data_IF_595560926306
#
_entry.id   IF_595560926306
#
_cell.length_a   1.000
_cell.length_b   1.000
_cell.length_c   1.000
_cell.angle_alpha   90.00
_cell.angle_beta   90.00
_cell.angle_gamma   90.00
#
_symmetry.space_group_name_H-M   'P 1'
#
loop_
_entity.id
_entity.type
_entity.pdbx_description
1 polymer ?
2 non-polymer ?
3 non-polymer ?
4 water ?
#
# COMPACT_ATOMS: atom_id res chain seq x y z
N UNK A 8 20.28 13.01 -11.03
CA UNK A 8 18.94 13.31 -11.63
C UNK A 8 17.82 13.12 -10.61
N UNK A 9 18.19 13.01 -9.33
CA UNK A 9 17.24 12.72 -8.28
C UNK A 9 17.67 13.31 -6.92
N UNK A 10 17.11 14.48 -6.62
CA UNK A 10 17.38 15.17 -5.35
C UNK A 10 16.82 14.40 -4.17
N UNK A 11 15.74 13.69 -4.40
CA UNK A 11 15.13 12.90 -3.36
C UNK A 11 16.13 11.88 -2.80
N UNK A 12 16.83 11.20 -3.69
CA UNK A 12 17.87 10.26 -3.29
C UNK A 12 18.97 10.92 -2.47
N UNK A 13 19.45 12.06 -2.95
CA UNK A 13 20.53 12.77 -2.26
C UNK A 13 20.10 13.19 -0.87
N UNK A 14 18.88 13.70 -0.78
CA UNK A 14 18.33 14.15 0.47
C UNK A 14 18.27 12.98 1.45
N UNK A 15 17.68 11.87 1.01
CA UNK A 15 17.55 10.71 1.86
C UNK A 15 18.90 10.11 2.21
N UNK A 16 19.82 10.08 1.25
CA UNK A 16 21.17 9.52 1.50
C UNK A 16 21.85 10.32 2.59
N UNK A 17 21.77 11.65 2.50
CA UNK A 17 22.35 12.54 3.49
C UNK A 17 21.67 12.55 4.84
N UNK A 18 20.34 12.43 4.85
CA UNK A 18 19.55 12.62 6.06
C UNK A 18 19.13 11.25 6.65
N UNK A 19 19.76 10.17 6.18
CA UNK A 19 19.34 8.78 6.49
C UNK A 19 19.24 8.45 7.97
N UNK A 20 20.25 8.83 8.75
CA UNK A 20 20.24 8.60 10.20
C UNK A 20 19.08 9.36 10.82
N UNK A 21 18.87 10.61 10.39
CA UNK A 21 17.76 11.43 10.89
C UNK A 21 16.37 10.87 10.46
N UNK A 22 16.24 10.47 9.21
CA UNK A 22 14.97 9.92 8.74
C UNK A 22 14.57 8.75 9.64
N UNK A 23 15.52 7.87 9.89
CA UNK A 23 15.25 6.65 10.67
C UNK A 23 14.92 7.03 12.10
N UNK A 24 15.64 8.01 12.65
CA UNK A 24 15.37 8.47 13.99
C UNK A 24 13.93 8.98 14.16
N UNK A 25 13.47 9.79 13.21
CA UNK A 25 12.11 10.32 13.19
C UNK A 25 11.08 9.21 13.03
N UNK A 26 11.39 8.27 12.14
CA UNK A 26 10.51 7.13 11.87
C UNK A 26 10.29 6.28 13.11
N UNK A 27 11.39 6.00 13.82
CA UNK A 27 11.35 5.18 15.03
C UNK A 27 10.37 5.77 16.05
N UNK A 28 10.21 7.09 16.04
CA UNK A 28 9.29 7.78 16.98
C UNK A 28 7.81 7.62 16.61
N UNK A 29 7.51 7.16 15.40
CA UNK A 29 6.15 7.13 14.91
C UNK A 29 5.57 5.72 14.68
N UNK A 30 6.44 4.72 14.82
CA UNK A 30 6.06 3.33 14.52
C UNK A 30 5.58 2.58 15.77
N UNK A 31 4.91 1.46 15.53
CA UNK A 31 4.48 0.52 16.57
C UNK A 31 5.58 -0.50 16.78
N UNK A 32 6.37 -0.30 17.84
CA UNK A 32 7.43 -1.23 18.19
C UNK A 32 7.45 -1.30 19.70
N UNK A 33 7.20 -2.47 20.24
CA UNK A 33 7.15 -2.61 21.70
C UNK A 33 8.48 -3.13 22.22
N UNK A 34 8.83 -2.73 23.43
CA UNK A 34 10.09 -3.19 24.04
C UNK A 34 10.13 -4.71 24.20
N UNK A 35 8.95 -5.34 24.33
CA UNK A 35 8.85 -6.81 24.44
C UNK A 35 9.06 -7.57 23.14
N UNK A 36 9.18 -6.85 22.02
CA UNK A 36 9.38 -7.47 20.73
C UNK A 36 10.75 -8.14 20.66
N UNK A 37 10.80 -9.45 20.39
CA UNK A 37 12.08 -10.15 20.39
C UNK A 37 13.03 -9.69 19.31
N UNK A 38 12.49 -9.02 18.29
CA UNK A 38 13.31 -8.51 17.20
C UNK A 38 13.24 -6.98 17.08
N UNK A 39 12.99 -6.28 18.18
CA UNK A 39 12.92 -4.83 18.12
C UNK A 39 14.14 -4.21 17.47
N UNK A 40 15.33 -4.72 17.77
CA UNK A 40 16.56 -4.13 17.24
C UNK A 40 16.69 -4.41 15.73
N UNK A 41 16.24 -5.59 15.32
CA UNK A 41 16.27 -5.97 13.91
C UNK A 41 15.32 -5.13 13.08
N UNK A 42 14.20 -4.71 13.67
CA UNK A 42 13.24 -3.87 12.95
C UNK A 42 13.96 -2.62 12.45
N UNK A 43 14.76 -2.01 13.31
CA UNK A 43 15.48 -0.80 12.95
C UNK A 43 16.54 -1.12 11.88
N UNK A 44 17.26 -2.21 12.05
CA UNK A 44 18.27 -2.59 11.05
C UNK A 44 17.63 -2.90 9.69
N UNK A 45 16.48 -3.58 9.70
CA UNK A 45 15.76 -3.84 8.47
C UNK A 45 15.35 -2.53 7.81
N UNK A 46 14.89 -1.59 8.63
CA UNK A 46 14.50 -0.27 8.13
C UNK A 46 15.65 0.48 7.46
N UNK A 47 16.80 0.46 8.11
CA UNK A 47 18.00 1.09 7.59
C UNK A 47 18.37 0.45 6.26
N UNK A 48 18.33 -0.88 6.21
CA UNK A 48 18.69 -1.58 4.99
C UNK A 48 17.72 -1.22 3.87
N UNK A 49 16.41 -1.25 4.16
CA UNK A 49 15.43 -1.03 3.10
C UNK A 49 15.40 0.43 2.63
N UNK A 50 15.75 1.37 3.49
CA UNK A 50 15.90 2.76 3.04
C UNK A 50 17.05 2.85 2.03
N UNK A 51 18.16 2.19 2.33
CA UNK A 51 19.25 2.14 1.35
C UNK A 51 18.81 1.48 0.05
N UNK A 52 18.03 0.40 0.14
CA UNK A 52 17.56 -0.30 -1.04
C UNK A 52 16.62 0.59 -1.84
N UNK A 53 15.78 1.36 -1.15
CA UNK A 53 14.85 2.30 -1.80
C UNK A 53 15.63 3.31 -2.63
N UNK A 54 16.70 3.83 -2.07
CA UNK A 54 17.54 4.81 -2.75
C UNK A 54 18.15 4.18 -4.01
N UNK A 55 18.66 2.96 -3.87
CA UNK A 55 19.20 2.25 -5.03
C UNK A 55 18.13 1.97 -6.08
N UNK A 56 16.91 1.71 -5.65
CA UNK A 56 15.82 1.46 -6.59
C UNK A 56 15.48 2.75 -7.37
N UNK A 57 15.42 3.87 -6.67
CA UNK A 57 15.17 5.13 -7.33
C UNK A 57 16.23 5.43 -8.38
N UNK A 58 17.48 5.05 -8.07
CA UNK A 58 18.61 5.24 -8.98
C UNK A 58 18.73 4.16 -10.07
N UNK A 59 17.77 3.23 -10.08
CA UNK A 59 17.70 2.13 -11.05
C UNK A 59 18.91 1.19 -10.97
N UNK A 60 19.43 1.02 -9.75
CA UNK A 60 20.59 0.17 -9.46
C UNK A 60 20.24 -1.23 -8.94
N UNK A 61 19.00 -1.39 -8.50
CA UNK A 61 18.48 -2.71 -8.15
C UNK A 61 17.09 -2.88 -8.74
N UNK A 62 16.68 -4.13 -8.85
CA UNK A 62 15.32 -4.46 -9.20
C UNK A 62 14.55 -4.81 -7.94
N UNK A 63 13.23 -4.74 -8.03
CA UNK A 63 12.36 -5.06 -6.89
C UNK A 63 12.56 -6.48 -6.37
N UNK A 64 12.92 -7.42 -7.24
CA UNK A 64 13.13 -8.81 -6.76
C UNK A 64 14.16 -8.89 -5.65
N UNK A 65 15.10 -7.95 -5.65
CA UNK A 65 16.22 -7.99 -4.72
C UNK A 65 15.82 -7.69 -3.27
N UNK A 66 14.60 -7.15 -3.02
CA UNK A 66 14.13 -6.97 -1.64
C UNK A 66 13.29 -8.13 -1.13
N UNK A 67 13.01 -9.12 -1.98
CA UNK A 67 12.17 -10.26 -1.55
C UNK A 67 12.80 -11.09 -0.42
N UNK A 68 14.12 -11.27 -0.46
CA UNK A 68 14.81 -11.99 0.62
C UNK A 68 14.61 -11.26 1.96
N UNK A 69 14.65 -9.93 1.96
CA UNK A 69 14.46 -9.16 3.16
C UNK A 69 13.01 -9.31 3.64
N UNK A 70 12.08 -9.33 2.68
CA UNK A 70 10.65 -9.50 3.03
C UNK A 70 10.43 -10.82 3.76
N UNK A 71 11.10 -11.88 3.30
CA UNK A 71 10.93 -13.19 3.90
C UNK A 71 11.49 -13.18 5.34
N UNK A 72 12.60 -12.48 5.53
CA UNK A 72 13.22 -12.30 6.85
C UNK A 72 12.30 -11.54 7.81
N UNK A 73 11.77 -10.41 7.36
CA UNK A 73 10.81 -9.67 8.16
C UNK A 73 9.63 -10.55 8.56
N UNK A 74 9.07 -11.26 7.58
CA UNK A 74 7.91 -12.12 7.86
C UNK A 74 8.20 -13.16 8.94
N UNK A 75 9.37 -13.80 8.86
CA UNK A 75 9.78 -14.78 9.88
C UNK A 75 9.85 -14.15 11.28
N UNK A 76 10.42 -12.95 11.34
CA UNK A 76 10.58 -12.23 12.60
C UNK A 76 9.21 -11.84 13.17
N UNK A 77 8.33 -11.40 12.30
CA UNK A 77 7.00 -11.01 12.74
C UNK A 77 6.21 -12.20 13.28
N UNK A 78 6.38 -13.37 12.65
CA UNK A 78 5.75 -14.59 13.15
C UNK A 78 6.23 -14.84 14.58
N UNK A 79 7.55 -14.78 14.76
CA UNK A 79 8.12 -15.05 16.06
C UNK A 79 7.72 -14.02 17.13
N UNK A 80 7.51 -12.78 16.71
CA UNK A 80 7.07 -11.73 17.61
C UNK A 80 5.60 -11.85 18.02
N UNK A 81 4.85 -12.69 17.29
CA UNK A 81 3.45 -12.98 17.62
C UNK A 81 2.58 -11.73 17.58
N UNK A 82 2.96 -10.78 16.72
CA UNK A 82 2.18 -9.56 16.51
C UNK A 82 1.27 -9.68 15.28
N UNK A 83 0.26 -8.82 15.22
CA UNK A 83 -0.53 -8.68 14.02
C UNK A 83 0.35 -8.16 12.88
N UNK A 84 0.41 -8.86 11.76
CA UNK A 84 1.24 -8.46 10.62
C UNK A 84 0.84 -7.09 10.05
N UNK A 85 -0.37 -6.62 10.36
CA UNK A 85 -0.76 -5.27 9.92
C UNK A 85 0.11 -4.19 10.60
N UNK A 86 0.74 -4.47 11.74
CA UNK A 86 1.61 -3.46 12.37
C UNK A 86 2.79 -3.13 11.45
N UNK A 87 3.33 -4.16 10.80
CA UNK A 87 4.35 -3.96 9.78
C UNK A 87 3.83 -3.05 8.64
N UNK A 88 2.62 -3.29 8.18
CA UNK A 88 2.02 -2.43 7.15
C UNK A 88 1.96 -0.97 7.65
N UNK A 89 1.45 -0.76 8.86
CA UNK A 89 1.40 0.58 9.43
C UNK A 89 2.79 1.21 9.44
N UNK A 90 3.76 0.44 9.92
CA UNK A 90 5.12 0.98 10.09
C UNK A 90 5.76 1.32 8.76
N UNK A 91 5.47 0.51 7.76
CA UNK A 91 5.98 0.77 6.43
C UNK A 91 5.33 2.03 5.86
N UNK A 92 4.02 2.16 6.06
CA UNK A 92 3.31 3.33 5.58
C UNK A 92 3.78 4.63 6.22
N UNK A 93 4.22 4.57 7.46
CA UNK A 93 4.77 5.78 8.10
C UNK A 93 5.96 6.28 7.29
N UNK A 94 6.84 5.36 6.89
CA UNK A 94 8.00 5.73 6.07
C UNK A 94 7.57 6.29 4.72
N UNK A 95 6.62 5.63 4.07
CA UNK A 95 6.18 6.05 2.75
C UNK A 95 5.60 7.46 2.80
N UNK A 96 4.76 7.72 3.78
CA UNK A 96 4.18 9.05 3.94
C UNK A 96 5.25 10.11 4.12
N UNK A 97 6.27 9.81 4.92
CA UNK A 97 7.30 10.82 5.14
C UNK A 97 8.10 11.05 3.88
N UNK A 98 8.39 9.98 3.14
CA UNK A 98 9.07 10.14 1.84
C UNK A 98 8.25 11.01 0.89
N UNK A 99 6.94 10.78 0.85
CA UNK A 99 6.07 11.60 0.01
C UNK A 99 6.09 13.06 0.46
N UNK A 100 6.13 13.31 1.76
CA UNK A 100 6.25 14.67 2.28
C UNK A 100 7.53 15.34 1.85
N UNK A 101 8.63 14.60 1.89
CA UNK A 101 9.92 15.14 1.48
C UNK A 101 9.88 15.45 -0.02
N UNK A 102 9.29 14.56 -0.80
CA UNK A 102 9.20 14.79 -2.26
C UNK A 102 8.44 16.07 -2.56
N UNK A 103 7.34 16.26 -1.85
CA UNK A 103 6.51 17.46 -2.02
C UNK A 103 7.31 18.71 -1.68
N UNK A 104 8.08 18.66 -0.60
CA UNK A 104 8.84 19.84 -0.17
C UNK A 104 9.96 20.19 -1.13
N UNK A 105 10.55 19.17 -1.76
CA UNK A 105 11.62 19.37 -2.74
C UNK A 105 11.15 20.05 -4.03
N UNK A 106 9.83 20.15 -4.21
CA UNK A 106 9.28 21.05 -5.27
C UNK A 106 9.64 20.61 -6.70
N UNK A 107 9.48 19.31 -7.05
CA UNK A 107 9.77 18.95 -8.43
C UNK A 107 8.64 19.44 -9.34
N UNK A 108 8.89 19.45 -10.65
CA UNK A 108 7.82 19.71 -11.60
C UNK A 108 6.97 18.47 -11.78
N UNK A 109 5.85 18.61 -12.48
CA UNK A 109 4.87 17.51 -12.58
C UNK A 109 5.46 16.23 -13.13
N UNK A 110 6.24 16.34 -14.21
CA UNK A 110 6.84 15.17 -14.84
C UNK A 110 7.71 14.38 -13.87
N UNK A 111 8.60 15.07 -13.16
CA UNK A 111 9.50 14.42 -12.22
C UNK A 111 8.69 13.84 -11.05
N UNK A 112 7.71 14.60 -10.59
CA UNK A 112 6.86 14.18 -9.48
C UNK A 112 6.18 12.88 -9.84
N UNK A 113 5.59 12.82 -11.04
CA UNK A 113 4.90 11.60 -11.49
C UNK A 113 5.85 10.39 -11.58
N UNK A 114 7.05 10.59 -12.12
CA UNK A 114 8.01 9.51 -12.29
C UNK A 114 8.41 8.93 -10.93
N UNK A 115 8.64 9.81 -9.96
CA UNK A 115 9.04 9.36 -8.63
C UNK A 115 7.89 8.73 -7.84
N UNK A 116 6.70 9.30 -7.95
CA UNK A 116 5.53 8.68 -7.31
C UNK A 116 5.38 7.23 -7.79
N UNK A 117 5.52 6.99 -9.08
CA UNK A 117 5.41 5.63 -9.61
C UNK A 117 6.45 4.71 -8.96
N UNK A 118 7.71 5.13 -8.89
CA UNK A 118 8.75 4.32 -8.27
C UNK A 118 8.50 4.09 -6.78
N UNK A 119 8.06 5.13 -6.07
CA UNK A 119 7.75 5.04 -4.64
C UNK A 119 6.65 3.99 -4.45
N UNK A 120 5.59 4.11 -5.26
CA UNK A 120 4.48 3.18 -5.15
C UNK A 120 4.93 1.75 -5.44
N UNK A 121 5.71 1.59 -6.50
CA UNK A 121 6.17 0.26 -6.87
C UNK A 121 6.98 -0.41 -5.75
N UNK A 122 7.90 0.35 -5.18
CA UNK A 122 8.75 -0.16 -4.12
C UNK A 122 7.93 -0.59 -2.91
N UNK A 123 7.13 0.33 -2.39
CA UNK A 123 6.37 0.04 -1.19
C UNK A 123 5.28 -1.00 -1.41
N UNK A 124 4.63 -0.99 -2.55
CA UNK A 124 3.62 -1.99 -2.82
C UNK A 124 4.28 -3.38 -2.81
N UNK A 125 5.46 -3.50 -3.43
CA UNK A 125 6.14 -4.80 -3.50
C UNK A 125 6.58 -5.25 -2.11
N UNK A 126 7.14 -4.33 -1.33
CA UNK A 126 7.56 -4.67 0.04
C UNK A 126 6.39 -5.17 0.87
N UNK A 127 5.27 -4.46 0.82
CA UNK A 127 4.12 -4.86 1.62
C UNK A 127 3.55 -6.20 1.13
N UNK A 128 3.31 -6.30 -0.17
CA UNK A 128 2.78 -7.53 -0.75
C UNK A 128 3.69 -8.74 -0.41
N UNK A 129 4.99 -8.65 -0.67
CA UNK A 129 5.84 -9.83 -0.50
C UNK A 129 5.99 -10.23 0.97
N UNK A 130 5.99 -9.25 1.85
CA UNK A 130 6.15 -9.54 3.26
C UNK A 130 4.89 -10.22 3.80
N UNK A 131 3.71 -9.68 3.48
CA UNK A 131 2.46 -10.28 3.93
C UNK A 131 2.29 -11.68 3.30
N UNK A 132 2.59 -11.79 1.99
CA UNK A 132 2.54 -13.09 1.33
C UNK A 132 3.41 -14.12 2.06
N UNK A 133 4.65 -13.74 2.35
CA UNK A 133 5.59 -14.66 2.99
C UNK A 133 5.15 -15.00 4.42
N UNK A 134 4.61 -14.02 5.14
CA UNK A 134 4.08 -14.25 6.47
C UNK A 134 3.06 -15.39 6.43
N UNK A 135 2.10 -15.31 5.50
CA UNK A 135 1.04 -16.31 5.41
C UNK A 135 1.61 -17.66 4.97
N UNK A 136 2.53 -17.65 4.01
CA UNK A 136 3.11 -18.89 3.52
C UNK A 136 3.93 -19.60 4.60
N UNK A 137 4.68 -18.85 5.39
CA UNK A 137 5.52 -19.43 6.45
C UNK A 137 4.73 -19.89 7.67
N UNK A 138 3.63 -19.22 7.96
CA UNK A 138 2.81 -19.55 9.12
C UNK A 138 1.96 -20.80 8.88
N UNK A 139 1.61 -21.03 7.61
CA UNK A 139 0.82 -22.20 7.18
C UNK A 139 -0.68 -21.95 7.32
N UNK B 8 -14.67 20.04 -9.14
CA UNK B 8 -13.22 19.99 -8.79
C UNK B 8 -12.68 18.57 -8.87
N UNK B 9 -13.37 17.69 -9.58
CA UNK B 9 -12.89 16.33 -9.73
C UNK B 9 -13.32 15.60 -11.00
N UNK B 10 -12.55 15.79 -12.07
CA UNK B 10 -12.78 15.05 -13.30
C UNK B 10 -12.56 13.56 -13.12
N UNK B 11 -11.63 13.19 -12.25
CA UNK B 11 -11.38 11.79 -11.99
C UNK B 11 -12.64 11.14 -11.43
N UNK B 12 -13.31 11.86 -10.55
CA UNK B 12 -14.53 11.36 -9.95
C UNK B 12 -15.64 11.16 -10.99
N UNK B 13 -15.82 12.17 -11.82
CA UNK B 13 -16.84 12.11 -12.89
C UNK B 13 -16.55 10.94 -13.83
N UNK B 14 -15.29 10.80 -14.22
CA UNK B 14 -14.83 9.73 -15.08
C UNK B 14 -15.18 8.36 -14.47
N UNK B 15 -14.73 8.14 -13.23
CA UNK B 15 -15.01 6.86 -12.59
C UNK B 15 -16.49 6.60 -12.38
N UNK B 16 -17.26 7.62 -12.03
CA UNK B 16 -18.70 7.45 -11.79
C UNK B 16 -19.39 6.97 -13.07
N UNK B 17 -19.04 7.58 -14.20
CA UNK B 17 -19.62 7.19 -15.49
C UNK B 17 -19.13 5.82 -15.97
N UNK B 18 -17.86 5.51 -15.69
CA UNK B 18 -17.19 4.32 -16.22
C UNK B 18 -17.14 3.15 -15.22
N UNK B 19 -17.89 3.24 -14.11
CA UNK B 19 -17.82 2.23 -13.01
C UNK B 19 -17.89 0.79 -13.54
N UNK B 20 -18.89 0.52 -14.37
CA UNK B 20 -19.11 -0.82 -14.89
C UNK B 20 -17.92 -1.31 -15.74
N UNK B 21 -17.43 -0.44 -16.64
CA UNK B 21 -16.29 -0.75 -17.47
C UNK B 21 -15.03 -0.95 -16.62
N UNK B 22 -14.82 -0.09 -15.63
CA UNK B 22 -13.67 -0.20 -14.76
C UNK B 22 -13.64 -1.57 -14.08
N UNK B 23 -14.77 -1.97 -13.52
CA UNK B 23 -14.88 -3.25 -12.80
C UNK B 23 -14.69 -4.44 -13.74
N UNK B 24 -15.27 -4.37 -14.94
CA UNK B 24 -15.11 -5.45 -15.91
C UNK B 24 -13.64 -5.65 -16.30
N UNK B 25 -12.94 -4.55 -16.54
CA UNK B 25 -11.51 -4.61 -16.85
C UNK B 25 -10.69 -5.13 -15.66
N UNK B 26 -11.03 -4.65 -14.47
CA UNK B 26 -10.33 -5.08 -13.25
C UNK B 26 -10.50 -6.58 -13.00
N UNK B 27 -11.72 -7.08 -13.20
CA UNK B 27 -12.01 -8.52 -13.06
C UNK B 27 -11.06 -9.39 -13.88
N UNK B 28 -10.65 -8.91 -15.05
CA UNK B 28 -9.75 -9.71 -15.91
C UNK B 28 -8.30 -9.75 -15.43
N UNK B 29 -7.93 -8.83 -14.53
CA UNK B 29 -6.55 -8.66 -14.06
C UNK B 29 -6.27 -9.17 -12.65
N UNK B 30 -7.33 -9.50 -11.93
CA UNK B 30 -7.21 -9.95 -10.56
C UNK B 30 -7.06 -11.47 -10.49
N UNK B 31 -6.62 -11.92 -9.32
CA UNK B 31 -6.47 -13.33 -9.00
C UNK B 31 -7.73 -13.79 -8.27
N UNK B 32 -8.55 -14.55 -8.98
CA UNK B 32 -9.75 -15.16 -8.39
C UNK B 32 -9.75 -16.62 -8.78
N UNK B 33 -9.68 -17.48 -7.78
CA UNK B 33 -9.64 -18.92 -7.96
C UNK B 33 -11.06 -19.45 -8.17
N UNK B 34 -11.21 -20.39 -9.11
CA UNK B 34 -12.52 -20.95 -9.42
C UNK B 34 -13.12 -21.64 -8.21
N UNK B 35 -12.26 -22.21 -7.35
CA UNK B 35 -12.75 -22.89 -6.14
C UNK B 35 -13.26 -21.94 -5.04
N UNK B 36 -13.02 -20.64 -5.17
CA UNK B 36 -13.28 -19.69 -4.10
C UNK B 36 -14.78 -19.58 -3.86
N UNK B 37 -15.24 -19.87 -2.64
CA UNK B 37 -16.68 -19.84 -2.39
C UNK B 37 -17.27 -18.43 -2.44
N UNK B 38 -16.41 -17.42 -2.40
CA UNK B 38 -16.87 -16.05 -2.41
C UNK B 38 -16.42 -15.29 -3.64
N UNK B 39 -16.14 -16.01 -4.73
CA UNK B 39 -15.61 -15.32 -5.90
C UNK B 39 -16.59 -14.25 -6.41
N UNK B 40 -17.88 -14.51 -6.28
CA UNK B 40 -18.90 -13.53 -6.69
C UNK B 40 -18.93 -12.29 -5.76
N UNK B 41 -18.72 -12.49 -4.47
CA UNK B 41 -18.65 -11.39 -3.50
C UNK B 41 -17.44 -10.49 -3.73
N UNK B 42 -16.37 -11.07 -4.26
CA UNK B 42 -15.18 -10.28 -4.59
C UNK B 42 -15.57 -9.14 -5.53
N UNK B 43 -16.33 -9.47 -6.57
CA UNK B 43 -16.82 -8.48 -7.52
C UNK B 43 -17.76 -7.47 -6.84
N UNK B 44 -18.71 -7.93 -6.01
CA UNK B 44 -19.61 -7.02 -5.32
C UNK B 44 -18.84 -6.09 -4.37
N UNK B 45 -17.84 -6.64 -3.67
CA UNK B 45 -17.01 -5.81 -2.78
C UNK B 45 -16.28 -4.75 -3.59
N UNK B 46 -15.76 -5.14 -4.75
CA UNK B 46 -15.06 -4.20 -5.62
C UNK B 46 -15.97 -3.09 -6.09
N UNK B 47 -17.19 -3.45 -6.50
CA UNK B 47 -18.17 -2.46 -6.96
C UNK B 47 -18.51 -1.46 -5.84
N UNK B 48 -18.73 -2.00 -4.65
CA UNK B 48 -19.06 -1.17 -3.52
C UNK B 48 -17.93 -0.22 -3.15
N UNK B 49 -16.72 -0.73 -3.12
CA UNK B 49 -15.58 0.08 -2.72
C UNK B 49 -15.19 1.09 -3.79
N UNK B 50 -15.45 0.81 -5.05
CA UNK B 50 -15.22 1.82 -6.08
C UNK B 50 -16.16 2.99 -5.84
N UNK B 51 -17.42 2.69 -5.58
CA UNK B 51 -18.39 3.71 -5.22
C UNK B 51 -17.98 4.52 -3.99
N UNK B 52 -17.47 3.83 -2.97
CA UNK B 52 -16.99 4.51 -1.75
C UNK B 52 -15.79 5.39 -2.05
N UNK B 53 -14.90 4.91 -2.90
CA UNK B 53 -13.74 5.69 -3.34
C UNK B 53 -14.17 7.01 -3.96
N UNK B 54 -15.15 6.95 -4.85
CA UNK B 54 -15.62 8.19 -5.50
C UNK B 54 -16.13 9.16 -4.45
N UNK B 55 -16.95 8.65 -3.54
CA UNK B 55 -17.50 9.49 -2.47
C UNK B 55 -16.40 10.06 -1.59
N UNK B 56 -15.37 9.28 -1.30
CA UNK B 56 -14.25 9.76 -0.52
C UNK B 56 -13.51 10.91 -1.22
N UNK B 57 -13.28 10.77 -2.52
CA UNK B 57 -12.59 11.84 -3.25
C UNK B 57 -13.41 13.12 -3.23
N UNK B 58 -14.73 12.97 -3.18
CA UNK B 58 -15.65 14.12 -3.13
C UNK B 58 -15.86 14.64 -1.70
N UNK B 59 -15.20 13.98 -0.73
CA UNK B 59 -15.26 14.34 0.68
C UNK B 59 -16.66 14.14 1.25
N UNK B 60 -17.35 13.10 0.75
CA UNK B 60 -18.72 12.74 1.16
C UNK B 60 -18.81 11.57 2.15
N UNK B 61 -17.72 10.83 2.32
CA UNK B 61 -17.61 9.86 3.42
C UNK B 61 -16.25 10.02 4.10
N UNK B 62 -16.14 9.51 5.32
CA UNK B 62 -14.84 9.37 5.97
C UNK B 62 -14.35 7.93 5.77
N UNK B 63 -13.06 7.73 5.98
CA UNK B 63 -12.44 6.41 5.81
C UNK B 63 -13.03 5.36 6.72
N UNK B 64 -13.49 5.75 7.90
CA UNK B 64 -14.08 4.78 8.83
C UNK B 64 -15.27 4.04 8.19
N UNK B 65 -15.92 4.68 7.22
CA UNK B 65 -17.09 4.08 6.61
C UNK B 65 -16.78 2.87 5.73
N UNK B 66 -15.51 2.63 5.36
CA UNK B 66 -15.18 1.42 4.61
C UNK B 66 -14.79 0.26 5.50
N UNK B 67 -14.72 0.48 6.81
CA UNK B 67 -14.26 -0.57 7.73
C UNK B 67 -15.22 -1.75 7.80
N UNK B 68 -16.52 -1.49 7.65
CA UNK B 68 -17.50 -2.59 7.57
C UNK B 68 -17.16 -3.54 6.41
N UNK B 69 -16.80 -2.96 5.27
CA UNK B 69 -16.51 -3.76 4.09
C UNK B 69 -15.18 -4.50 4.28
N UNK B 70 -14.22 -3.85 4.91
CA UNK B 70 -12.93 -4.47 5.19
C UNK B 70 -13.08 -5.71 6.08
N UNK B 71 -13.94 -5.62 7.10
CA UNK B 71 -14.18 -6.76 8.00
C UNK B 71 -14.85 -7.91 7.23
N UNK B 72 -15.74 -7.55 6.31
CA UNK B 72 -16.44 -8.52 5.46
C UNK B 72 -15.46 -9.26 4.53
N UNK B 73 -14.62 -8.50 3.85
CA UNK B 73 -13.61 -9.07 2.99
C UNK B 73 -12.76 -10.03 3.81
N UNK B 74 -12.29 -9.57 4.97
CA UNK B 74 -11.39 -10.38 5.77
C UNK B 74 -12.01 -11.72 6.14
N UNK B 75 -13.26 -11.69 6.57
CA UNK B 75 -13.94 -12.92 6.94
C UNK B 75 -14.11 -13.89 5.75
N UNK B 76 -14.42 -13.34 4.59
CA UNK B 76 -14.52 -14.13 3.37
C UNK B 76 -13.19 -14.75 2.97
N UNK B 77 -12.10 -13.97 3.07
CA UNK B 77 -10.78 -14.49 2.75
C UNK B 77 -10.38 -15.61 3.68
N UNK B 78 -10.70 -15.49 4.97
CA UNK B 78 -10.43 -16.55 5.94
C UNK B 78 -11.15 -17.80 5.48
N UNK B 79 -12.43 -17.67 5.15
CA UNK B 79 -13.21 -18.86 4.81
C UNK B 79 -12.82 -19.47 3.46
N UNK B 80 -12.32 -18.64 2.55
CA UNK B 80 -11.81 -19.09 1.26
C UNK B 80 -10.48 -19.83 1.36
N UNK B 81 -9.80 -19.70 2.51
CA UNK B 81 -8.51 -20.35 2.72
C UNK B 81 -7.49 -19.99 1.65
N UNK B 82 -7.43 -18.70 1.34
CA UNK B 82 -6.48 -18.15 0.39
C UNK B 82 -5.52 -17.21 1.12
N UNK B 83 -4.29 -17.12 0.62
CA UNK B 83 -3.30 -16.17 1.13
C UNK B 83 -3.89 -14.74 1.05
N UNK B 84 -3.93 -14.06 2.19
CA UNK B 84 -4.49 -12.70 2.28
C UNK B 84 -3.73 -11.69 1.39
N UNK B 85 -2.49 -12.00 1.01
CA UNK B 85 -1.77 -11.13 0.08
C UNK B 85 -2.43 -11.07 -1.29
N UNK B 86 -3.22 -12.07 -1.68
CA UNK B 86 -3.95 -11.98 -2.95
C UNK B 86 -4.91 -10.79 -2.99
N UNK B 87 -5.58 -10.55 -1.85
CA UNK B 87 -6.42 -9.37 -1.71
C UNK B 87 -5.57 -8.08 -1.90
N UNK B 88 -4.36 -8.07 -1.36
CA UNK B 88 -3.50 -6.91 -1.53
C UNK B 88 -3.19 -6.70 -3.01
N UNK B 89 -2.79 -7.79 -3.69
CA UNK B 89 -2.54 -7.73 -5.11
C UNK B 89 -3.75 -7.21 -5.87
N UNK B 90 -4.92 -7.75 -5.57
CA UNK B 90 -6.13 -7.40 -6.31
C UNK B 90 -6.51 -5.94 -6.09
N UNK B 91 -6.25 -5.46 -4.87
CA UNK B 91 -6.53 -4.04 -4.55
C UNK B 91 -5.57 -3.15 -5.32
N UNK B 92 -4.31 -3.54 -5.35
CA UNK B 92 -3.32 -2.75 -6.05
C UNK B 92 -3.57 -2.66 -7.56
N UNK B 93 -4.16 -3.69 -8.14
CA UNK B 93 -4.53 -3.65 -9.57
C UNK B 93 -5.46 -2.45 -9.79
N UNK B 94 -6.43 -2.28 -8.89
CA UNK B 94 -7.37 -1.16 -9.02
C UNK B 94 -6.67 0.17 -8.81
N UNK B 95 -5.82 0.24 -7.79
CA UNK B 95 -5.11 1.50 -7.50
C UNK B 95 -4.25 1.94 -8.69
N UNK B 96 -3.53 0.99 -9.29
CA UNK B 96 -2.68 1.28 -10.43
C UNK B 96 -3.50 1.83 -11.58
N UNK B 97 -4.64 1.22 -11.83
CA UNK B 97 -5.48 1.69 -12.92
C UNK B 97 -6.02 3.10 -12.66
N UNK B 98 -6.44 3.37 -11.42
CA UNK B 98 -6.90 4.71 -11.06
C UNK B 98 -5.79 5.74 -11.26
N UNK B 99 -4.57 5.39 -10.88
CA UNK B 99 -3.42 6.28 -11.09
C UNK B 99 -3.19 6.52 -12.60
N UNK B 100 -3.34 5.47 -13.40
CA UNK B 100 -3.21 5.60 -14.86
C UNK B 100 -4.27 6.56 -15.42
N UNK B 101 -5.49 6.46 -14.93
CA UNK B 101 -6.56 7.34 -15.40
C UNK B 101 -6.27 8.78 -14.98
N UNK B 102 -5.84 8.97 -13.74
CA UNK B 102 -5.48 10.30 -13.26
C UNK B 102 -4.41 10.94 -14.15
N UNK B 103 -3.39 10.16 -14.49
CA UNK B 103 -2.32 10.64 -15.37
C UNK B 103 -2.89 11.08 -16.73
N UNK B 104 -3.77 10.25 -17.30
CA UNK B 104 -4.31 10.54 -18.64
C UNK B 104 -5.21 11.76 -18.64
N UNK B 105 -5.92 12.01 -17.54
CA UNK B 105 -6.76 13.20 -17.42
C UNK B 105 -5.94 14.50 -17.34
N UNK B 106 -4.64 14.33 -17.10
CA UNK B 106 -3.63 15.40 -17.16
C UNK B 106 -4.00 16.64 -16.34
N UNK B 107 -4.18 16.45 -15.03
CA UNK B 107 -4.38 17.56 -14.11
C UNK B 107 -3.09 18.38 -13.91
N UNK B 108 -3.21 19.60 -13.41
CA UNK B 108 -2.03 20.35 -13.02
C UNK B 108 -1.43 19.78 -11.74
N UNK B 109 -0.23 20.23 -11.38
CA UNK B 109 0.51 19.63 -10.28
C UNK B 109 -0.24 19.70 -8.95
N UNK B 110 -0.81 20.86 -8.63
CA UNK B 110 -1.55 21.04 -7.39
C UNK B 110 -2.66 20.01 -7.27
N UNK B 111 -3.47 19.89 -8.33
CA UNK B 111 -4.59 18.95 -8.37
C UNK B 111 -4.11 17.50 -8.27
N UNK B 112 -3.07 17.19 -9.04
CA UNK B 112 -2.49 15.87 -9.04
C UNK B 112 -2.06 15.50 -7.62
N UNK B 113 -1.38 16.43 -6.95
CA UNK B 113 -0.88 16.16 -5.60
C UNK B 113 -2.03 15.91 -4.61
N UNK B 114 -3.08 16.72 -4.69
CA UNK B 114 -4.21 16.56 -3.80
C UNK B 114 -4.87 15.21 -3.98
N UNK B 115 -5.02 14.80 -5.25
CA UNK B 115 -5.71 13.55 -5.53
C UNK B 115 -4.83 12.35 -5.17
N UNK B 116 -3.52 12.44 -5.39
CA UNK B 116 -2.63 11.34 -5.00
C UNK B 116 -2.71 11.10 -3.49
N UNK B 117 -2.76 12.16 -2.70
CA UNK B 117 -2.89 12.02 -1.25
C UNK B 117 -4.17 11.27 -0.89
N UNK B 118 -5.29 11.64 -1.51
CA UNK B 118 -6.56 10.98 -1.22
C UNK B 118 -6.55 9.51 -1.67
N UNK B 119 -6.00 9.27 -2.86
CA UNK B 119 -5.88 7.91 -3.39
C UNK B 119 -5.08 7.05 -2.41
N UNK B 120 -3.95 7.58 -1.97
CA UNK B 120 -3.10 6.84 -1.05
C UNK B 120 -3.78 6.60 0.28
N UNK B 121 -4.44 7.62 0.80
CA UNK B 121 -5.11 7.48 2.09
C UNK B 121 -6.19 6.38 2.03
N UNK B 122 -6.98 6.38 0.96
CA UNK B 122 -8.05 5.40 0.81
C UNK B 122 -7.51 3.98 0.71
N UNK B 123 -6.58 3.76 -0.20
CA UNK B 123 -6.07 2.43 -0.44
C UNK B 123 -5.21 1.95 0.73
N UNK B 124 -4.42 2.83 1.34
CA UNK B 124 -3.64 2.43 2.51
C UNK B 124 -4.57 1.92 3.61
N UNK B 125 -5.66 2.65 3.85
CA UNK B 125 -6.58 2.26 4.91
C UNK B 125 -7.26 0.95 4.60
N UNK B 126 -7.71 0.79 3.36
CA UNK B 126 -8.35 -0.44 2.94
C UNK B 126 -7.43 -1.67 3.16
N UNK B 127 -6.19 -1.55 2.74
CA UNK B 127 -5.28 -2.67 2.86
C UNK B 127 -4.94 -2.92 4.33
N UNK B 128 -4.59 -1.86 5.07
CA UNK B 128 -4.23 -1.99 6.47
C UNK B 128 -5.38 -2.61 7.28
N UNK B 129 -6.57 -2.05 7.16
CA UNK B 129 -7.66 -2.52 7.98
C UNK B 129 -8.08 -3.95 7.64
N UNK B 130 -8.03 -4.30 6.35
CA UNK B 130 -8.45 -5.65 5.93
C UNK B 130 -7.48 -6.67 6.46
N UNK B 131 -6.18 -6.42 6.32
CA UNK B 131 -5.19 -7.36 6.83
C UNK B 131 -5.24 -7.41 8.36
N UNK B 132 -5.38 -6.26 9.01
CA UNK B 132 -5.52 -6.23 10.48
C UNK B 132 -6.70 -7.11 10.91
N UNK B 133 -7.83 -6.91 10.24
CA UNK B 133 -9.06 -7.63 10.57
C UNK B 133 -8.92 -9.14 10.32
N UNK B 134 -8.28 -9.49 9.22
CA UNK B 134 -8.04 -10.88 8.88
C UNK B 134 -7.34 -11.56 10.06
N UNK B 135 -6.26 -10.94 10.54
CA UNK B 135 -5.52 -11.53 11.64
C UNK B 135 -6.25 -11.52 12.97
N UNK B 136 -7.02 -10.47 13.20
CA UNK B 136 -7.83 -10.36 14.42
C UNK B 136 -8.89 -11.46 14.45
N UNK B 137 -9.56 -11.67 13.31
CA UNK B 137 -10.67 -12.63 13.24
C UNK B 137 -10.20 -14.09 13.18
N UNK B 138 -8.99 -14.33 12.65
CA UNK B 138 -8.53 -15.69 12.42
C UNK B 138 -7.98 -16.29 13.71
N UNK B 139 -7.37 -15.41 14.52
CA UNK B 139 -6.89 -15.66 15.89
C UNK B 139 -7.75 -16.63 16.69
X LIG C 1 7.85 -3.97 11.54
X LIG D 1 18.52 -9.17 4.46
X LIG E 1 1.39 3.57 -9.70
X LIG F 1 0.59 10.31 1.13
X LIG G 1 14.59 13.69 7.27
X LIG H 1 22.42 9.48 -3.97
X LIG I 1 -1.76 2.74 7.45
X LIG J 1 8.00 -17.67 1.66
X LIG K 1 20.97 5.49 3.28
X LIG L 1 21.50 15.73 -7.05
X LIG M 1 20.63 15.13 -8.07
X LIG N 1 23.56 -3.97 10.89
X LIG O 1 9.28 2.99 -13.43
X LIG P 1 19.05 -11.89 12.48
X LIG Q 1 13.88 -14.61 -2.38
X LIG R 1 19.67 -4.46 -1.94
X LIG S 1 12.43 6.57 19.93
X LIG T 1 14.57 -15.81 7.00
X LIG U 1 -9.95 -10.24 -3.01
X LIG V 1 -12.22 2.55 -17.36
X LIG W 1 -20.47 -3.80 3.06
X LIG X 1 1.15 -5.74 -5.61
X LIG Y 1 -18.99 12.78 -9.54
X LIG Z 1 -8.56 15.46 -12.31
X LIG AA 1 -17.96 -7.68 -14.02
X LIG BA 1 -11.91 -6.91 13.31
X LIG CA 1 -15.43 18.20 -12.42
X LIG DA 1 -18.50 4.26 -22.74
X LIG EA 1 -16.86 9.95 -23.84
X LIG FA 1 -16.24 17.78 -13.68
X LIG GA 1 -5.12 -8.36 17.05
X LIG HA 1 -17.91 0.32 1.18
X LIG IA 1 -16.52 -14.44 -10.28
X LIG JA 1 -6.73 15.04 2.23
#
# INVERSE_FOLDING_TARGET
GSHMEEIKCLLCRYLKERQEKFISDWKKKVIIRERDPYKEEIIKNGEHLLSAFIMYLKEEISLQEIEITSKKIARERIDAKVNIAEFIHNTNVAKIEIMNILTLLNPDLQQYQALVKKINQFFDHLIYYTVHSYYEQKA
GSHMEEIKCLLCRYLKERQEKFISDWKKKVIIRERDPYKEEIIKNGEHLLSAFIMYLKEEISLQEIEITSKKIARERIDAKVNIAEFIHNTNVAKIEIMNILTLLNPDLQQYQALVKKINQFFDHLIYYTVHSYYEQKA
IOD I
IOD I
IOD I
IOD I
IOD I
IOD I
IOD I
IOD I
IOD I
IOD I
IOD I
IOD I
IOD I
IOD I
IOD I
IOD I
CL CL
CL CL
IOD I
IOD I
IOD I
IOD I
IOD I
IOD I
IOD I
IOD I
IOD I
IOD I
IOD I
IOD I
IOD I
IOD I
IOD I
CL CL
#
